data_IF_338590468803
#
_entry.id   IF_338590468803
#
_cell.length_a   1.000
_cell.length_b   1.000
_cell.length_c   1.000
_cell.angle_alpha   90.00
_cell.angle_beta   90.00
_cell.angle_gamma   90.00
#
_symmetry.space_group_name_H-M   'P 1'
#
loop_
_entity.id
_entity.type
_entity.pdbx_description
1 polymer ?
#
# COMPACT_ATOMS: atom_id res chain seq x y z
N UNK A 1 27.56 -25.93 4.65
CA UNK A 1 27.61 -25.47 3.65
C UNK A 1 26.64 -24.77 3.13
N UNK A 2 25.33 -24.67 3.86
CA UNK A 2 23.89 -23.80 3.09
C UNK A 2 23.80 -22.51 4.01
N UNK A 3 24.60 -22.51 4.98
CA UNK A 3 24.17 -21.17 5.77
C UNK A 3 24.83 -19.79 5.43
N UNK A 4 26.07 -19.94 4.59
CA UNK A 4 26.80 -18.83 4.64
C UNK A 4 25.96 -18.16 3.05
N UNK A 5 25.40 -19.11 2.47
CA UNK A 5 24.26 -18.54 1.51
C UNK A 5 23.54 -17.49 1.55
N UNK A 6 22.66 -17.88 2.79
CA UNK A 6 21.67 -16.65 3.09
C UNK A 6 21.93 -15.66 4.10
N UNK A 7 23.01 -15.70 4.95
CA UNK A 7 23.57 -14.29 4.63
C UNK A 7 23.94 -13.29 4.06
N UNK A 8 25.00 -14.13 2.80
CA UNK A 8 25.41 -12.95 1.60
C UNK A 8 23.92 -12.85 1.04
N UNK A 9 23.12 -13.37 1.08
CA UNK A 9 21.64 -12.76 0.45
C UNK A 9 21.28 -12.04 0.96
N UNK A 10 20.59 -11.84 2.16
CA UNK A 10 20.64 -10.92 3.28
C UNK A 10 21.32 -9.85 3.41
N UNK A 11 22.16 -9.78 3.09
CA UNK A 11 23.16 -8.40 2.95
C UNK A 11 23.45 -7.74 1.70
N UNK A 12 23.25 -8.50 0.55
CA UNK A 12 23.08 -7.89 -0.22
C UNK A 12 21.49 -7.11 -0.75
N UNK A 13 20.67 -7.82 0.07
CA UNK A 13 19.33 -7.23 -0.33
C UNK A 13 19.86 -5.82 0.48
N UNK A 14 20.16 -6.00 1.55
CA UNK A 14 19.62 -4.63 2.74
C UNK A 14 20.46 -3.66 1.99
N UNK A 15 22.04 -4.12 1.33
CA UNK A 15 22.51 -2.98 0.33
C UNK A 15 21.64 -2.66 -0.78
N UNK A 16 20.95 -3.41 -1.64
CA UNK A 16 20.11 -3.32 -2.84
C UNK A 16 18.90 -1.82 -1.98
N UNK A 17 18.72 -2.16 -0.97
CA UNK A 17 17.29 -1.84 -0.52
C UNK A 17 17.85 -0.22 -0.12
N UNK A 18 19.18 -0.08 0.72
CA UNK A 18 20.24 1.58 0.90
C UNK A 18 20.11 1.95 -0.50
N UNK A 19 20.37 1.20 -1.55
CA UNK A 19 21.02 2.31 -3.10
C UNK A 19 19.55 2.92 -3.82
N UNK A 20 18.62 1.61 -3.65
CA UNK A 20 17.13 2.16 -3.98
C UNK A 20 16.54 3.34 -3.45
N UNK A 21 16.78 3.09 -2.19
CA UNK A 21 16.14 4.63 -0.91
C UNK A 21 17.29 6.05 -1.70
N UNK A 22 18.63 6.01 -1.79
CA UNK A 22 19.40 6.62 -1.78
C UNK A 22 19.33 7.15 -3.57
N UNK A 23 18.84 6.78 -4.48
CA UNK A 23 18.49 6.36 -5.77
C UNK A 23 17.25 7.49 -5.94
N UNK A 24 16.19 7.19 -4.99
CA UNK A 24 15.11 7.68 -5.18
C UNK A 24 15.38 9.32 -4.65
N UNK A 25 15.94 9.36 -3.30
CA UNK A 25 16.35 10.65 -2.63
C UNK A 25 16.93 11.49 -3.56
N UNK A 26 17.93 10.49 -4.15
CA UNK A 26 18.71 11.62 -4.75
C UNK A 26 18.13 12.23 -6.61
N UNK A 27 17.21 11.40 -6.56
CA UNK A 27 16.20 11.46 -7.96
C UNK A 27 14.75 13.53 -7.01
N UNK A 28 14.66 12.77 -6.39
CA UNK A 28 14.01 13.71 -5.34
C UNK A 28 14.60 15.30 -4.84
N UNK A 29 16.03 14.82 -4.41
CA UNK A 29 16.63 16.02 -4.08
C UNK A 29 16.96 17.32 -5.61
N UNK A 30 16.69 16.90 -6.89
CA UNK A 30 16.96 17.97 -7.93
C UNK A 30 18.51 17.72 -7.93
N UNK A 31 18.92 16.89 -8.45
CA UNK A 31 20.49 16.79 -8.48
C UNK A 31 20.90 16.42 -9.93
N UNK A 32 19.98 16.52 -11.13
CA UNK A 32 19.35 16.36 -12.67
C UNK A 32 19.62 17.84 -13.33
N UNK A 33 20.40 18.10 -14.02
CA UNK A 33 20.11 19.86 -14.59
C UNK A 33 18.83 19.44 -15.83
N UNK A 34 17.66 20.03 -15.12
CA UNK A 34 16.44 19.99 -15.36
C UNK A 34 16.34 21.35 -16.95
N UNK A 35 17.61 20.92 -17.66
CA UNK A 35 17.69 22.32 -19.04
C UNK A 35 17.16 21.57 -19.77
N UNK A 36 16.73 20.23 -19.96
CA UNK A 36 15.65 20.15 -21.12
C UNK A 36 14.46 18.91 -21.46
N UNK A 37 13.59 19.01 -21.70
CA UNK A 37 12.34 18.68 -21.74
C UNK A 37 12.40 16.66 -21.78
N UNK A 38 13.43 16.32 -22.39
CA UNK A 38 13.61 14.82 -22.46
C UNK A 38 14.25 14.44 -21.60
N UNK A 39 14.93 15.31 -20.31
CA UNK A 39 15.78 14.78 -19.63
C UNK A 39 14.61 14.68 -17.98
N UNK A 40 13.89 15.89 -18.05
CA UNK A 40 13.39 15.67 -17.04
C UNK A 40 11.62 14.63 -17.50
N UNK A 41 11.31 13.67 -18.81
CA UNK A 41 10.95 12.79 -18.89
C UNK A 41 11.56 11.63 -18.57
N UNK A 42 13.18 11.62 -19.01
CA UNK A 42 13.80 10.15 -18.47
C UNK A 42 13.76 10.15 -16.69
N UNK A 43 13.83 11.59 -16.35
CA UNK A 43 14.31 10.95 -14.84
C UNK A 43 12.92 10.86 -14.24
N UNK A 44 11.92 11.26 -14.52
CA UNK A 44 10.22 10.87 -13.87
C UNK A 44 9.72 9.51 -14.52
N UNK A 45 10.34 8.89 -15.44
CA UNK A 45 10.17 7.38 -15.79
C UNK A 45 11.05 6.45 -14.54
N UNK A 46 12.43 6.74 -14.68
CA UNK A 46 13.51 6.31 -13.78
C UNK A 46 12.67 6.24 -12.48
N UNK A 47 12.19 7.43 -11.95
CA UNK A 47 11.67 7.51 -10.64
C UNK A 47 10.82 6.66 -10.28
N UNK A 48 9.96 6.83 -11.14
CA UNK A 48 8.49 5.88 -11.03
C UNK A 48 8.58 4.41 -10.71
N UNK A 49 9.93 3.75 -11.83
CA UNK A 49 10.35 2.78 -12.17
C UNK A 49 10.96 2.32 -10.51
N UNK A 50 12.08 2.97 -10.01
CA UNK A 50 12.81 2.80 -8.85
C UNK A 50 11.84 2.71 -7.24
N UNK A 51 10.75 3.91 -7.83
CA UNK A 51 9.74 3.82 -6.74
C UNK A 51 9.19 2.24 -6.72
N UNK A 52 8.34 1.68 -7.36
CA UNK A 52 7.79 0.62 -8.55
C UNK A 52 8.65 -0.71 -7.29
N UNK A 53 9.96 -0.80 -8.11
CA UNK A 53 10.68 -1.98 -7.74
C UNK A 53 10.99 -1.73 -5.94
N UNK A 54 11.46 -0.84 -5.57
CA UNK A 54 11.25 -0.64 -3.77
C UNK A 54 9.95 -1.47 -3.40
N UNK A 55 8.95 -0.80 -3.37
CA UNK A 55 7.69 -1.19 -3.49
C UNK A 55 7.59 -2.71 -3.62
N UNK A 56 8.14 -3.37 -4.36
CA UNK A 56 7.62 -4.59 -4.83
C UNK A 56 9.05 -5.65 -3.64
N UNK A 57 10.47 -5.02 -3.87
CA UNK A 57 11.34 -5.10 -2.96
C UNK A 57 11.09 -5.40 -1.34
N UNK A 58 10.23 -4.78 -0.80
CA UNK A 58 9.46 -5.08 0.17
C UNK A 58 8.69 -5.55 0.54
N UNK A 59 7.83 -5.66 -0.60
CA UNK A 59 6.92 -7.05 -0.86
C UNK A 59 7.09 -8.05 -0.69
N UNK A 60 8.25 -8.35 -1.48
CA UNK A 60 9.33 -9.64 -1.42
C UNK A 60 10.14 -10.21 -0.61
N UNK A 61 10.20 -9.09 0.57
CA UNK A 61 11.42 -9.50 2.12
C UNK A 61 9.77 -9.60 2.63
N UNK A 62 8.80 -9.01 2.74
CA UNK A 62 7.81 -9.21 3.88
C UNK A 62 7.47 -10.60 3.22
N UNK A 63 7.01 -11.26 2.07
CA UNK A 63 6.77 -12.74 2.08
C UNK A 63 7.49 -13.61 2.13
N UNK A 64 9.08 -13.12 2.65
CA UNK A 64 10.33 -14.19 3.00
C UNK A 64 10.16 -14.13 4.30
N UNK A 65 10.03 -13.27 5.43
CA UNK A 65 10.62 -13.19 6.17
C UNK A 65 9.24 -13.53 7.19
N UNK A 66 7.36 -13.16 6.81
CA UNK A 66 6.42 -13.10 7.19
C UNK A 66 5.19 -14.62 7.00
N UNK A 67 6.55 -15.29 6.47
CA UNK A 67 5.60 -16.58 5.59
C UNK A 67 5.05 -17.47 7.14
N UNK A 68 4.09 -17.20 8.01
CA UNK A 68 4.21 -17.85 9.56
C UNK A 68 2.46 -17.63 8.98
N UNK A 69 2.24 -19.67 8.84
CA UNK A 69 0.91 -20.06 9.24
C UNK A 69 0.07 -19.61 10.36
N UNK A 70 -0.38 -18.49 10.46
CA UNK A 70 -1.45 -17.84 11.57
C UNK A 70 -2.69 -17.69 11.26
N UNK A 71 -4.14 -18.13 12.12
CA UNK A 71 -5.14 -17.82 11.57
C UNK A 71 -5.57 -16.26 11.46
N UNK A 72 -5.27 -15.90 11.86
CA UNK A 72 -5.23 -14.56 12.25
C UNK A 72 -5.10 -14.13 10.88
N UNK A 73 -3.83 -14.21 10.29
CA UNK A 73 -3.16 -13.73 8.76
C UNK A 73 -4.59 -14.27 7.79
N UNK A 74 -5.02 -15.33 7.65
CA UNK A 74 -5.82 -15.86 6.97
C UNK A 74 -6.61 -15.21 6.95
N UNK A 75 -7.73 -14.52 8.22
CA UNK A 75 -8.51 -14.01 8.39
C UNK A 75 -8.41 -12.39 8.00
N UNK A 76 -7.13 -12.05 8.49
CA UNK A 76 -6.88 -10.06 7.51
C UNK A 76 -6.41 -10.32 6.21
N UNK A 77 -6.29 -11.16 5.76
CA UNK A 77 -5.80 -11.35 4.26
C UNK A 77 -7.09 -11.03 3.66
N UNK A 78 -8.11 -12.13 3.90
CA UNK A 78 -9.52 -12.24 3.61
C UNK A 78 -10.29 -11.14 3.43
N UNK A 79 -10.14 -10.02 4.74
CA UNK A 79 -10.80 -8.82 5.13
C UNK A 79 -10.29 -7.59 4.76
N UNK A 80 -8.86 -7.37 3.51
CA UNK A 80 -7.95 -6.93 3.03
C UNK A 80 -9.13 -6.17 1.61
N UNK A 81 -9.49 -7.52 1.03
CA UNK A 81 -9.81 -7.29 -0.52
C UNK A 81 -10.72 -6.46 -0.52
N UNK A 82 -12.36 -6.99 0.54
CA UNK A 82 -13.05 -6.04 0.44
C UNK A 82 -13.05 -5.02 1.02
N UNK A 83 -12.54 -4.78 1.99
CA UNK A 83 -11.75 -3.26 2.69
C UNK A 83 -11.37 -2.41 1.98
N UNK A 84 -10.44 -3.09 0.85
CA UNK A 84 -9.90 -2.15 -0.22
C UNK A 84 -10.39 -1.58 -0.91
N UNK A 85 -11.59 -2.52 -1.61
CA UNK A 85 -12.51 -1.97 -2.63
C UNK A 85 -13.19 -0.83 -1.96
N UNK A 86 -13.99 -1.08 -0.99
CA UNK A 86 -14.73 -0.33 -0.34
C UNK A 86 -14.31 1.32 0.06
N UNK A 87 -13.06 1.32 0.96
CA UNK A 87 -11.91 2.36 1.32
C UNK A 87 -12.29 3.67 0.10
N UNK A 88 -12.23 3.12 -1.21
CA UNK A 88 -11.99 4.14 -2.00
C UNK A 88 -13.51 5.13 -2.85
N UNK A 89 -14.32 3.84 -2.48
CA UNK A 89 -15.60 4.52 -2.83
C UNK A 89 -16.06 5.07 -1.68
N UNK A 90 -15.98 4.95 -0.80
CA UNK A 90 -16.58 5.74 1.01
C UNK A 90 -15.49 6.91 1.37
N UNK A 91 -14.38 7.09 0.59
CA UNK A 91 -13.58 8.02 0.56
C UNK A 91 -13.84 9.09 -0.60
N UNK A 92 -14.27 8.61 -1.60
CA UNK A 92 -14.96 9.92 -2.54
C UNK A 92 -16.45 10.13 -1.91
N UNK A 93 -17.17 9.53 -1.78
CA UNK A 93 -18.74 9.59 -1.11
C UNK A 93 -18.51 10.71 -0.43
N UNK A 94 -17.56 10.60 1.16
CA UNK A 94 -17.50 11.36 1.83
C UNK A 94 -16.89 12.54 1.68
N UNK A 95 -16.11 12.66 0.36
CA UNK A 95 -14.90 13.73 0.21
C UNK A 95 -16.02 14.70 -0.85
N UNK A 96 -16.90 14.41 -1.58
CA UNK A 96 -18.04 14.65 -1.97
C UNK A 96 -18.86 16.05 -1.51
N UNK A 97 -19.48 15.12 -0.24
CA UNK A 97 -19.85 15.85 0.54
C UNK A 97 -19.31 16.46 1.70
N UNK A 98 -18.01 16.39 1.84
CA UNK A 98 -17.06 17.58 2.74
C UNK A 98 -16.44 18.82 1.45
N UNK A 99 -16.38 18.35 0.83
CA UNK A 99 -15.80 19.37 -0.31
C UNK A 99 -16.72 20.80 -0.07
N UNK A 100 -17.82 20.60 -0.28
CA UNK A 100 -19.08 22.28 0.22
C UNK A 100 -18.83 22.78 1.37
N UNK A 101 -18.34 22.49 2.02
CA UNK A 101 -18.49 22.82 3.58
C UNK A 101 -17.29 23.75 3.51
N UNK A 102 -17.10 24.82 4.63
CA UNK A 102 -16.93 26.31 4.40
C UNK A 102 -15.34 25.50 5.52
N UNK A 103 -15.18 24.37 6.11
CA UNK A 103 -14.23 24.39 7.08
C UNK A 103 -12.43 24.58 6.59
N UNK A 104 -12.06 24.68 7.73
CA UNK A 104 -10.51 24.24 7.65
C UNK A 104 -9.75 22.70 6.58
N UNK A 105 -8.94 22.63 5.86
CA UNK A 105 -8.30 22.03 5.54
C UNK A 105 -8.41 20.75 6.11
N UNK A 106 -7.32 20.99 7.60
CA UNK A 106 -6.85 20.33 8.27
C UNK A 106 -8.01 19.02 8.63
N UNK A 107 -9.11 19.89 9.39
CA UNK A 107 -10.69 19.72 9.71
C UNK A 107 -11.03 18.44 9.00
N UNK A 108 -11.29 18.95 7.55
CA UNK A 108 -12.19 17.95 6.44
C UNK A 108 -10.98 16.49 6.22
N UNK A 109 -9.76 16.39 6.46
CA UNK A 109 -8.60 15.99 6.31
C UNK A 109 -8.85 14.65 7.30
N UNK A 110 -9.18 15.51 8.84
CA UNK A 110 -9.52 14.19 9.98
C UNK A 110 -10.76 13.38 10.02
N UNK A 111 -11.74 14.31 9.80
CA UNK A 111 -13.15 13.94 9.42
C UNK A 111 -12.94 13.25 8.13
N UNK A 112 -12.78 13.09 6.93
CA UNK A 112 -12.44 12.19 5.57
C UNK A 112 -11.45 11.01 6.28
N UNK A 113 -10.67 10.78 7.10
CA UNK A 113 -9.90 10.04 7.26
C UNK A 113 -10.33 8.91 8.05
N UNK A 114 -11.21 9.91 9.22
CA UNK A 114 -11.66 9.08 10.27
C UNK A 114 -13.21 8.58 10.14
N UNK A 115 -13.91 8.89 8.95
CA UNK A 115 -14.67 8.71 8.73
C UNK A 115 -14.90 7.75 7.21
N UNK A 116 -13.89 7.65 6.62
CA UNK A 116 -13.74 6.38 5.50
C UNK A 116 -13.11 5.25 6.50
N UNK A 117 -12.49 5.38 7.85
CA UNK A 117 -11.57 4.31 8.23
C UNK A 117 -12.98 3.70 9.33
N UNK A 118 -13.51 4.73 9.62
CA UNK A 118 -14.88 4.33 10.45
C UNK A 118 -15.93 3.34 9.97
N UNK A 119 -16.51 3.71 8.64
CA UNK A 119 -17.17 3.46 7.73
C UNK A 119 -16.81 2.58 6.84
N UNK A 120 -15.47 1.87 6.71
CA UNK A 120 -14.89 0.85 6.07
C UNK A 120 -14.89 -0.10 7.21
N UNK A 121 -14.75 0.17 8.55
CA UNK A 121 -15.01 -0.89 9.38
C UNK A 121 -16.31 -1.31 10.01
N UNK A 122 -17.19 -0.24 9.97
CA UNK A 122 -18.44 -0.28 10.19
C UNK A 122 -19.01 -1.10 9.27
N UNK A 123 -18.96 -1.12 7.59
CA UNK A 123 -19.25 -1.74 6.65
C UNK A 123 -18.64 -3.10 6.75
N UNK A 124 -17.04 -3.34 6.83
CA UNK A 124 -16.72 -4.63 7.30
C UNK A 124 -17.57 -5.52 8.35
N UNK A 125 -17.92 -4.82 9.37
CA UNK A 125 -18.58 -5.38 10.39
C UNK A 125 -19.80 -5.86 10.33
N UNK A 126 -20.49 -5.07 9.35
CA UNK A 126 -21.86 -5.75 9.13
C UNK A 126 -22.44 -6.00 7.91
N UNK A 127 -21.17 -6.22 6.90
CA UNK A 127 -21.79 -6.76 5.39
C UNK A 127 -20.47 -8.17 5.46
N UNK A 128 -19.40 -8.34 6.34
CA UNK A 128 -18.80 -9.66 6.47
C UNK A 128 -19.69 -10.23 7.26
N UNK A 129 -20.15 -10.38 8.42
CA UNK A 129 -20.97 -11.32 9.14
C UNK A 129 -22.36 -10.98 8.37
N UNK A 130 -23.06 -10.47 8.10
CA UNK A 130 -24.84 -10.38 7.30
C UNK A 130 -24.63 -11.28 5.85
N UNK A 131 -23.51 -11.19 5.22
CA UNK A 131 -23.88 -11.79 3.88
C UNK A 131 -22.80 -12.58 3.47
N UNK A 132 -23.68 -14.27 3.56
CA UNK A 132 -23.30 -15.20 3.31
C UNK A 132 -22.11 -15.22 1.74
N UNK A 133 -23.37 -14.32 0.86
CA UNK A 133 -22.87 -14.34 -0.80
C UNK A 133 -21.56 -13.92 -0.73
N UNK A 134 -21.41 -12.98 -0.04
CA UNK A 134 -20.07 -11.89 -0.48
C UNK A 134 -18.65 -12.90 -0.01
N UNK A 135 -18.89 -13.71 1.15
CA UNK A 135 -17.92 -14.64 1.21
C UNK A 135 -17.83 -15.62 0.30
N UNK A 136 -19.08 -16.17 -0.67
CA UNK A 136 -18.66 -16.87 -1.92
C UNK A 136 -17.96 -16.16 -3.18
N UNK A 137 -18.28 -14.84 -2.79
CA UNK A 137 -17.83 -13.92 -4.11
C UNK A 137 -16.32 -13.87 -4.18
N UNK A 138 -15.68 -13.80 -2.88
CA UNK A 138 -14.52 -13.66 -2.21
C UNK A 138 -13.39 -15.13 -2.21
N UNK A 139 -14.65 -16.11 -2.77
CA UNK A 139 -13.14 -17.54 -2.83
C UNK A 139 -13.14 -17.96 -1.40
N UNK A 140 -13.79 -17.56 0.11
CA UNK A 140 -13.41 -18.17 1.01
C UNK A 140 -14.07 -19.21 1.33
N UNK A 141 -13.54 -20.18 1.63
CA UNK A 141 -13.86 -21.78 2.06
C UNK A 141 -15.17 -21.69 2.99
N UNK A 142 -16.23 -22.02 2.10
CA UNK A 142 -17.27 -22.23 3.26
C UNK A 142 -16.76 -23.19 3.89
N UNK A 143 -17.47 -23.21 5.73
CA UNK A 143 -16.96 -24.48 6.38
C UNK A 143 -18.24 -25.45 6.36
#
# INVERSE_FOLDING_TARGET
MGYYGEIQGASGICGYFHCCISFVYDSISGSIPEDGPYILLLNSFLTIISLWTTILAICGFARHYLNFRNAFLTYSTEAVYPFYVLHQTITVAIGFHIADWEMNTWQKLLILASGTFGFSLFIYHFLIRSFDFMRLLFGVKAK
#
